data_IF_801177695602
#
_entry.id   IF_801177695602
#
_cell.length_a   1.000
_cell.length_b   1.000
_cell.length_c   1.000
_cell.angle_alpha   90.00
_cell.angle_beta   90.00
_cell.angle_gamma   90.00
#
_symmetry.space_group_name_H-M   'P 1'
#
loop_
_entity.id
_entity.type
_entity.pdbx_description
1 polymer ?
#
# COMPACT_ATOMS: atom_id res chain seq x y z
N UNK A 1 -18.44 -0.68 4.18
CA UNK A 1 -17.07 0.18 4.35
C UNK A 1 -16.37 0.21 5.28
N UNK A 2 -14.91 0.73 4.92
CA UNK A 2 -13.68 0.60 5.71
C UNK A 2 -13.30 2.14 6.03
N UNK A 3 -13.89 2.53 7.28
CA UNK A 3 -13.30 3.86 8.14
C UNK A 3 -11.88 4.04 8.21
N UNK A 4 -11.70 5.43 8.38
CA UNK A 4 -10.36 5.72 8.88
C UNK A 4 -9.98 5.34 10.50
N UNK A 5 -10.83 5.25 11.33
CA UNK A 5 -10.87 4.65 12.54
C UNK A 5 -11.23 2.91 13.01
N UNK A 6 -11.75 2.90 11.86
CA UNK A 6 -11.89 1.02 12.43
C UNK A 6 -10.73 0.53 10.99
N UNK A 7 -9.81 0.91 10.26
CA UNK A 7 -8.67 0.21 9.27
C UNK A 7 -7.56 0.16 10.72
N UNK A 8 -7.18 -1.00 10.41
CA UNK A 8 -5.69 -1.19 10.53
C UNK A 8 -4.93 -1.49 9.03
N UNK A 9 -3.59 -1.32 9.38
CA UNK A 9 -2.34 -1.28 8.83
C UNK A 9 -1.75 -3.03 8.44
N UNK A 10 -1.74 -3.44 7.82
CA UNK A 10 -2.04 -5.42 7.42
C UNK A 10 -0.18 -4.89 6.53
N UNK A 11 -0.06 -4.65 5.64
CA UNK A 11 1.21 -4.93 5.50
C UNK A 11 1.70 -3.41 4.33
N UNK A 12 3.07 -3.22 3.78
CA UNK A 12 3.49 -2.57 3.02
C UNK A 12 4.45 -3.37 2.18
N UNK A 13 4.16 -3.19 1.15
CA UNK A 13 5.08 -3.09 -0.39
C UNK A 13 5.68 -2.15 -1.11
N UNK A 14 6.64 -2.48 -1.89
CA UNK A 14 7.01 -1.81 -2.66
C UNK A 14 7.25 -2.54 -4.10
N UNK A 15 6.95 -3.76 -3.87
CA UNK A 15 6.61 -4.75 -5.53
C UNK A 15 5.36 -4.84 -5.75
N UNK A 16 4.98 -4.72 -6.96
CA UNK A 16 3.83 -4.57 -7.89
C UNK A 16 3.17 -6.14 -8.16
N UNK A 17 4.19 -6.97 -7.93
CA UNK A 17 4.08 -8.29 -8.25
C UNK A 17 3.61 -8.91 -7.17
N UNK A 18 4.10 -8.46 -6.07
CA UNK A 18 3.65 -8.92 -4.32
C UNK A 18 2.11 -8.39 -4.15
N UNK A 19 2.29 -7.16 -4.39
CA UNK A 19 0.91 -6.20 -4.14
C UNK A 19 -0.25 -7.27 -4.54
N UNK A 20 -0.13 -7.41 -6.19
CA UNK A 20 -1.02 -8.23 -7.10
C UNK A 20 -1.49 -9.61 -6.36
N UNK A 21 -0.53 -10.34 -5.77
CA UNK A 21 -0.43 -11.53 -4.63
C UNK A 21 -1.24 -11.52 -3.44
N UNK A 22 -0.90 -10.22 -2.99
CA UNK A 22 -2.14 -10.11 -1.39
C UNK A 22 -2.98 -9.95 -1.64
N UNK A 23 -3.65 -8.71 -3.04
CA UNK A 23 -4.93 -8.81 -3.00
C UNK A 23 -5.78 -9.90 -3.70
N UNK A 24 -4.68 -10.10 -4.63
CA UNK A 24 -5.63 -11.71 -4.76
C UNK A 24 -5.77 -12.94 -3.62
N UNK A 25 -4.97 -12.88 -3.07
CA UNK A 25 -5.27 -13.57 -1.77
C UNK A 25 -6.03 -13.18 -1.08
N UNK A 26 -6.82 -11.92 -0.46
CA UNK A 26 -7.60 -11.36 0.00
C UNK A 26 -9.23 -11.41 -0.54
N UNK A 27 -9.05 -11.57 -1.81
CA UNK A 27 -10.21 -11.08 -2.40
C UNK A 27 -10.77 -12.45 -2.65
N UNK A 28 -9.70 -13.49 -2.97
CA UNK A 28 -10.30 -15.18 -2.89
C UNK A 28 -10.66 -15.57 -1.59
N UNK A 29 -9.90 -14.73 -0.23
CA UNK A 29 -10.73 -14.90 1.44
C UNK A 29 -11.89 -13.94 1.47
N UNK A 30 -12.36 -13.07 0.59
CA UNK A 30 -13.84 -12.59 0.61
C UNK A 30 -13.58 -11.28 1.90
N UNK A 31 -12.04 -10.81 2.20
CA UNK A 31 -11.74 -9.95 3.30
C UNK A 31 -11.92 -8.62 2.12
N UNK A 32 -12.60 -7.62 2.80
CA UNK A 32 -12.80 -6.22 2.18
C UNK A 32 -11.08 -5.58 2.79
N UNK A 33 -10.65 -4.91 1.87
CA UNK A 33 -9.33 -4.34 1.40
C UNK A 33 -9.34 -2.71 1.57
N UNK A 34 -8.78 -1.94 1.57
CA UNK A 34 -8.59 -0.74 1.37
C UNK A 34 -6.87 -0.52 0.72
N UNK A 35 -6.44 -0.37 -0.22
CA UNK A 35 -5.10 -0.24 -0.81
C UNK A 35 -5.08 1.14 -1.42
N UNK A 36 -4.23 2.01 -0.89
CA UNK A 36 -3.53 3.31 -0.95
C UNK A 36 -1.85 2.72 -1.71
N UNK A 37 -1.82 2.95 -2.91
CA UNK A 37 -0.75 4.14 -3.77
C UNK A 37 0.20 4.56 -3.09
N UNK A 38 1.54 4.85 -2.73
CA UNK A 38 1.45 5.94 -2.61
C UNK A 38 3.50 5.95 -2.88
N UNK A 39 3.25 7.01 -4.36
CA UNK A 39 4.64 7.48 -5.07
C UNK A 39 5.61 8.13 -4.62
N UNK A 40 6.29 8.15 -4.11
CA UNK A 40 7.59 9.03 -3.29
C UNK A 40 7.99 10.35 -4.36
N UNK A 41 7.42 10.30 -5.35
CA UNK A 41 7.61 11.14 -6.53
C UNK A 41 6.72 12.32 -6.52
N UNK A 42 5.56 11.78 -5.97
CA UNK A 42 4.41 12.54 -6.17
C UNK A 42 4.41 14.09 -5.46
N UNK A 43 4.19 14.89 -6.34
CA UNK A 43 4.15 16.20 -5.54
C UNK A 43 3.07 16.89 -5.02
N UNK A 44 2.17 15.81 -4.57
CA UNK A 44 1.08 16.38 -4.01
C UNK A 44 1.30 16.37 -1.93
N UNK A 45 2.51 16.10 -2.01
CA UNK A 45 3.23 16.38 -0.42
C UNK A 45 3.85 17.67 -0.20
N UNK A 46 3.91 18.61 -1.67
CA UNK A 46 5.09 19.55 -1.80
C UNK A 46 4.51 21.08 -2.44
N UNK A 47 2.72 20.82 -2.87
CA UNK A 47 2.03 21.75 -3.20
C UNK A 47 1.69 23.18 -1.68
N UNK A 48 2.30 23.00 -1.01
CA UNK A 48 2.12 23.73 0.28
C UNK A 48 3.34 24.84 0.13
N UNK A 49 3.95 25.45 -0.87
CA UNK A 49 5.11 26.28 -0.72
C UNK A 49 6.97 25.84 0.35
N UNK A 50 7.05 25.80 -1.35
CA UNK A 50 8.45 25.99 -1.91
C UNK A 50 9.25 26.13 -2.72
N UNK A 51 9.87 27.00 -3.59
CA UNK A 51 10.43 26.94 -4.85
C UNK A 51 11.70 26.71 -5.00
N UNK A 52 11.73 25.43 -5.13
CA UNK A 52 13.32 25.08 -6.17
C UNK A 52 13.23 24.15 -7.15
N UNK A 53 13.16 23.90 -8.46
CA UNK A 53 14.58 24.31 -9.75
C UNK A 53 15.76 23.74 -8.77
N UNK A 54 15.66 22.24 -8.71
CA UNK A 54 17.13 21.86 -8.96
C UNK A 54 16.84 20.46 -9.92
N UNK A 55 17.59 20.00 -10.90
CA UNK A 55 16.84 18.79 -12.21
C UNK A 55 17.47 17.44 -10.86
N UNK A 56 16.94 16.36 -11.18
CA UNK A 56 17.25 14.77 -10.55
C UNK A 56 17.55 14.24 -12.06
N UNK A 57 18.28 13.92 -12.56
CA UNK A 57 18.70 13.11 -13.65
C UNK A 57 18.93 11.99 -12.81
N UNK A 58 18.62 10.81 -12.96
CA UNK A 58 18.79 9.22 -12.02
C UNK A 58 17.95 9.24 -10.67
N UNK A 59 16.61 9.44 -10.88
CA UNK A 59 16.15 8.80 -9.81
C UNK A 59 15.12 7.43 -10.30
N UNK A 60 16.16 6.76 -9.73
CA UNK A 60 15.23 5.22 -10.19
C UNK A 60 13.95 4.97 -9.46
N UNK A 61 13.56 5.30 -10.81
CA UNK A 61 12.06 5.00 -10.90
C UNK A 61 11.85 3.81 -10.13
N UNK A 62 11.89 2.61 -10.22
CA UNK A 62 11.38 1.35 -9.88
C UNK A 62 11.21 1.35 -8.49
N UNK A 63 11.73 2.04 -7.55
CA UNK A 63 11.59 1.82 -5.73
C UNK A 63 10.65 3.06 -5.54
N UNK A 64 10.04 3.89 -6.28
CA UNK A 64 9.13 5.04 -5.81
C UNK A 64 8.36 5.09 -5.33
N UNK A 65 7.47 3.44 -5.69
CA UNK A 65 5.81 3.40 -5.84
C UNK A 65 5.76 2.60 -4.00
N UNK A 66 5.34 2.67 -2.47
CA UNK A 66 4.27 2.11 -1.88
C UNK A 66 3.35 1.89 -1.66
N UNK A 67 2.80 0.27 -1.95
CA UNK A 67 1.58 -0.16 -1.60
C UNK A 67 0.89 -0.24 0.28
N UNK A 68 0.23 0.49 0.22
CA UNK A 68 0.02 0.28 2.10
C UNK A 68 -1.34 -0.41 1.83
N UNK A 69 -2.21 -1.30 2.50
CA UNK A 69 -2.73 -2.51 2.36
C UNK A 69 -3.52 -2.07 3.53
N UNK A 70 -5.04 -2.00 4.45
CA UNK A 70 -5.45 -1.60 5.18
C UNK A 70 -6.68 -2.86 5.38
N UNK A 71 -6.97 -3.05 6.54
CA UNK A 71 -8.25 -4.31 6.25
C UNK A 71 -8.94 -3.67 7.46
N UNK A 72 -9.97 -4.23 8.02
CA UNK A 72 -10.76 -3.81 9.21
C UNK A 72 -10.14 -4.67 10.35
N UNK A 73 -10.19 -3.46 11.37
CA UNK A 73 -9.60 -4.23 12.66
C UNK A 73 -10.31 -5.36 12.76
N UNK A 74 -11.10 -6.03 13.24
CA UNK A 74 -11.86 -7.05 13.39
C UNK A 74 -11.59 -8.07 12.29
N UNK A 75 -10.92 -7.77 10.92
CA UNK A 75 -10.55 -8.55 10.35
C UNK A 75 -8.94 -9.21 10.04
N UNK A 76 -8.65 -8.70 10.70
CA UNK A 76 -6.76 -8.43 10.89
C UNK A 76 -6.14 -9.76 11.01
N UNK A 77 -6.62 -10.18 12.38
CA UNK A 77 -6.04 -11.56 12.44
C UNK A 77 -6.09 -12.56 11.20
N UNK A 78 -7.84 -12.65 10.52
CA UNK A 78 -7.70 -13.49 9.79
C UNK A 78 -6.98 -13.36 8.43
N UNK A 79 -6.90 -11.76 8.01
CA UNK A 79 -6.15 -11.16 7.05
C UNK A 79 -4.54 -11.65 7.26
N UNK A 80 -4.38 -11.71 8.14
CA UNK A 80 -2.73 -11.85 8.75
C UNK A 80 -2.08 -13.44 8.26
N UNK A 81 -3.42 -14.16 8.85
CA UNK A 81 -3.18 -15.59 8.08
C UNK A 81 -3.50 -16.29 6.96
N UNK A 82 -4.51 -15.31 6.59
CA UNK A 82 -4.29 -15.51 5.00
C UNK A 82 -2.71 -14.99 4.00
N UNK A 83 -2.61 -14.11 4.26
CA UNK A 83 -0.86 -13.18 4.57
C UNK A 83 0.02 -14.74 4.36
N UNK A 84 -0.36 -15.19 5.20
CA UNK A 84 0.96 -16.07 5.82
C UNK A 84 0.55 -17.55 4.72
N UNK A 85 0.08 -17.78 4.62
CA UNK A 85 -0.66 -18.95 3.86
C UNK A 85 -0.21 -18.47 2.47
N UNK A 86 -0.37 -17.54 2.07
CA UNK A 86 -0.20 -16.78 0.52
C UNK A 86 1.33 -16.50 0.26
N UNK A 87 2.33 -16.53 1.43
CA UNK A 87 3.47 -16.25 1.24
C UNK A 87 4.56 -17.50 1.51
N UNK A 88 3.78 -18.82 1.65
CA UNK A 88 4.27 -20.06 2.21
C UNK A 88 4.74 -20.50 0.53
#
# INVERSE_FOLDING_TARGET
MITIFNRAQLCVTQSLEQYGKLTAALDAAGIRYYAKALSRSSPAASAMGTRERAGTFAQNMAYDYFYRIYVRKADLESAGECLRQALR
#
